data_IF_977446040988
#
_entry.id   IF_977446040988
#
_cell.length_a   1.000
_cell.length_b   1.000
_cell.length_c   1.000
_cell.angle_alpha   90.00
_cell.angle_beta   90.00
_cell.angle_gamma   90.00
#
_symmetry.space_group_name_H-M   'P 1'
#
loop_
_entity.id
_entity.type
_entity.pdbx_description
1 polymer ?
#
# COMPACT_ATOMS: atom_id res chain seq x y z
N UNK A 1 2.88 -0.75 2.87
CA UNK A 1 1.80 -1.56 1.63
C UNK A 1 1.61 -0.98 0.52
N UNK A 2 1.74 0.41 0.60
CA UNK A 2 1.80 0.70 -1.37
C UNK A 2 2.81 0.35 -2.20
N UNK A 3 4.28 0.61 -1.40
CA UNK A 3 5.15 0.39 -1.87
C UNK A 3 5.14 -1.10 -2.74
N UNK A 4 4.96 -2.30 -1.50
CA UNK A 4 5.02 -3.59 -1.45
C UNK A 4 3.97 -3.77 -3.35
N UNK A 5 2.92 -2.97 -3.39
CA UNK A 5 1.85 -3.07 -4.00
C UNK A 5 2.40 -2.79 -5.41
N UNK A 6 3.20 -1.72 -5.62
CA UNK A 6 4.02 -0.71 -6.68
C UNK A 6 4.74 -1.30 -7.10
N UNK A 7 5.80 -1.66 -6.19
CA UNK A 7 7.52 -1.82 -6.26
C UNK A 7 7.90 -0.32 -6.56
N UNK A 8 7.33 0.39 -5.89
CA UNK A 8 8.00 1.79 -6.12
C UNK A 8 7.27 2.16 -4.35
N UNK A 9 8.66 3.28 -4.34
CA UNK A 9 8.59 4.40 -3.38
C UNK A 9 6.69 5.08 -3.41
N UNK A 10 6.35 5.13 -2.20
CA UNK A 10 4.90 6.14 -2.09
C UNK A 10 5.87 7.96 -2.62
N UNK A 11 4.72 7.93 -3.78
CA UNK A 11 4.71 9.66 -4.74
C UNK A 11 6.37 9.80 -5.06
N UNK A 12 7.42 8.61 -5.57
CA UNK A 12 7.96 8.88 -6.19
C UNK A 12 8.37 9.88 -7.39
N UNK A 13 7.62 10.00 -8.25
CA UNK A 13 7.39 11.29 -9.18
C UNK A 13 6.99 12.72 -8.46
N UNK A 14 6.92 12.88 -7.56
CA UNK A 14 6.60 14.22 -7.09
C UNK A 14 7.81 14.54 -5.97
N UNK A 15 8.40 15.84 -5.50
CA UNK A 15 9.20 16.28 -5.05
C UNK A 15 9.16 16.01 -3.34
N UNK A 16 10.08 15.61 -2.70
CA UNK A 16 9.62 15.78 -1.14
C UNK A 16 10.23 16.97 -0.56
N UNK A 17 9.36 17.67 -0.18
CA UNK A 17 9.20 18.70 0.00
C UNK A 17 7.94 19.13 0.77
N UNK A 18 8.00 20.70 1.25
CA UNK A 18 6.59 20.79 1.63
C UNK A 18 5.01 21.13 1.18
N UNK A 19 5.69 21.27 -0.22
CA UNK A 19 4.43 21.06 -0.93
C UNK A 19 3.59 19.63 -0.79
N UNK A 20 4.45 18.49 -0.98
CA UNK A 20 4.07 17.18 -0.69
C UNK A 20 3.50 17.28 0.68
N UNK A 21 4.08 17.75 2.06
CA UNK A 21 3.52 17.54 3.60
C UNK A 21 2.15 17.60 3.24
N UNK A 22 2.08 19.33 2.63
CA UNK A 22 0.71 19.92 2.97
C UNK A 22 0.05 19.14 1.99
N UNK A 23 0.10 18.57 0.75
CA UNK A 23 -0.76 17.31 0.06
C UNK A 23 -1.30 16.79 0.68
N UNK A 24 -0.47 15.72 1.82
CA UNK A 24 -0.74 14.59 2.57
C UNK A 24 -1.30 15.26 3.78
N UNK A 25 -1.58 15.73 3.79
CA UNK A 25 -2.57 16.98 4.84
C UNK A 25 -3.69 16.96 4.29
N UNK A 26 -4.09 17.55 3.56
CA UNK A 26 -5.04 17.65 2.37
C UNK A 26 -5.94 16.51 2.11
N UNK A 27 -5.40 15.28 2.43
CA UNK A 27 -5.77 13.72 2.09
C UNK A 27 -5.13 13.22 0.43
N UNK A 28 -3.80 14.14 0.28
CA UNK A 28 -3.46 13.22 -0.88
C UNK A 28 -2.85 11.96 -0.39
N UNK A 29 -2.52 10.59 -0.87
CA UNK A 29 -2.65 9.00 -0.58
C UNK A 29 -2.07 8.13 -1.99
N UNK A 30 -1.58 7.43 -1.53
CA UNK A 30 -0.58 6.70 -2.67
C UNK A 30 -1.53 6.04 -3.13
N UNK A 31 -1.23 5.82 -4.28
CA UNK A 31 -1.38 4.72 -5.52
C UNK A 31 -1.78 3.25 -5.23
N UNK A 32 -2.37 2.35 -5.83
CA UNK A 32 -2.36 1.15 -5.65
C UNK A 32 -1.59 0.43 -7.17
N UNK A 33 -0.58 -0.42 -6.83
CA UNK A 33 -0.89 -1.32 -8.31
C UNK A 33 -2.36 -1.69 -8.46
N UNK A 34 -2.07 -1.85 -10.51
CA UNK A 34 -3.13 -2.24 -10.98
C UNK A 34 -3.12 -4.09 -10.26
N UNK A 35 -4.81 -4.75 -10.36
CA UNK A 35 -4.13 -5.90 -9.98
C UNK A 35 -4.04 -6.51 -8.25
N UNK A 36 -3.94 -5.49 -7.12
CA UNK A 36 -3.77 -5.31 -5.81
C UNK A 36 -4.73 -5.99 -5.66
N UNK A 37 -5.35 -6.74 -5.05
CA UNK A 37 -6.68 -7.10 -4.20
C UNK A 37 -7.27 -6.44 -3.22
N UNK A 38 -8.30 -6.35 -3.29
CA UNK A 38 -9.20 -5.25 -2.83
C UNK A 38 -8.91 -5.07 -1.03
N UNK A 39 -9.12 -6.65 -0.49
CA UNK A 39 -9.26 -6.18 0.90
C UNK A 39 -7.49 -5.80 1.55
N UNK A 40 -6.52 -5.71 0.85
CA UNK A 40 -5.12 -5.26 0.56
C UNK A 40 -5.45 -4.14 0.69
N UNK A 41 -6.29 -3.84 -0.32
CA UNK A 41 -6.26 -2.03 -0.53
C UNK A 41 -7.15 -1.20 1.14
N UNK A 42 -8.28 -1.69 0.66
CA UNK A 42 -8.84 -1.82 2.08
C UNK A 42 -8.15 -1.72 3.15
N UNK A 43 -7.41 -2.39 3.51
CA UNK A 43 -6.54 -2.75 4.89
C UNK A 43 -5.54 -1.14 4.89
N UNK A 44 -4.73 -1.03 3.90
CA UNK A 44 -3.76 0.08 3.53
C UNK A 44 -4.21 1.34 4.13
N UNK A 45 -5.95 1.40 3.06
CA UNK A 45 -6.36 2.52 3.16
C UNK A 45 -6.51 2.99 4.53
N UNK A 46 -7.47 2.40 5.66
CA UNK A 46 -7.65 2.14 7.01
C UNK A 46 -6.56 2.69 7.68
N UNK A 47 -5.24 2.05 7.46
CA UNK A 47 -3.50 2.40 7.72
C UNK A 47 -2.75 4.05 7.48
N UNK A 48 -3.83 4.77 6.26
CA UNK A 48 -3.67 6.40 5.87
C UNK A 48 -5.08 6.88 6.42
N UNK A 49 -6.01 6.36 7.28
CA UNK A 49 -7.26 6.95 7.74
C UNK A 49 -6.70 8.33 8.52
N UNK A 50 -7.48 9.39 8.02
CA UNK A 50 -6.88 10.62 8.76
C UNK A 50 -7.42 10.83 10.38
N UNK A 51 -8.33 9.93 10.40
CA UNK A 51 -8.20 9.68 11.69
C UNK A 51 -7.40 9.08 12.59
N UNK A 52 -6.27 8.99 12.96
CA UNK A 52 -5.78 8.31 14.13
C UNK A 52 -6.68 7.14 14.58
N UNK A 53 -7.62 7.54 15.44
CA UNK A 53 -8.39 6.75 15.69
C UNK A 53 -9.18 5.07 14.82
N UNK A 54 -9.47 5.97 13.91
CA UNK A 54 -9.81 4.46 13.09
C UNK A 54 -8.41 3.57 12.36
N UNK A 55 -7.14 4.18 12.43
CA UNK A 55 -6.02 3.49 12.30
C UNK A 55 -5.83 1.93 12.83
N UNK A 56 -6.02 0.63 12.42
CA UNK A 56 -5.58 -0.42 13.22
C UNK A 56 -4.20 -0.32 13.65
N UNK A 57 -4.46 -1.00 14.69
CA UNK A 57 -3.14 -1.17 15.61
C UNK A 57 -2.27 -2.49 14.51
N UNK A 58 -1.47 -2.80 15.35
CA UNK A 58 -0.11 -3.18 14.28
C UNK A 58 -0.59 -5.01 14.58
N UNK A 59 -1.52 -5.40 15.49
CA UNK A 59 -1.76 -6.88 16.05
C UNK A 59 -3.22 -6.97 14.92
N UNK A 60 -3.73 -5.97 14.56
CA UNK A 60 -4.57 -6.07 13.74
C UNK A 60 -4.36 -6.24 12.27
N UNK A 61 -3.38 -5.58 11.98
CA UNK A 61 -2.83 -5.72 11.00
C UNK A 61 -2.19 -6.95 10.45
N UNK A 62 -1.43 -7.37 11.71
CA UNK A 62 -0.75 -8.58 11.22
C UNK A 62 -1.30 -9.79 11.37
N UNK A 63 -2.86 -10.02 11.93
CA UNK A 63 -4.12 -11.07 11.98
C UNK A 63 -4.45 -11.09 10.54
N UNK A 64 -4.52 -9.62 10.16
CA UNK A 64 -5.51 -9.88 8.64
C UNK A 64 -4.31 -10.14 7.84
N UNK A 65 -2.88 -10.03 7.28
CA UNK A 65 -1.78 -10.41 6.65
C UNK A 65 -1.97 -11.91 6.99
N UNK A 66 -1.55 -12.35 7.82
CA UNK A 66 -1.65 -14.05 8.35
C UNK A 66 -2.60 -15.05 7.97
N UNK A 67 -3.91 -14.25 7.96
CA UNK A 67 -5.27 -14.99 7.71
C UNK A 67 -5.21 -14.79 6.01
N UNK A 68 -4.38 -13.88 5.42
CA UNK A 68 -4.36 -14.13 3.84
C UNK A 68 -3.71 -15.00 3.27
N UNK A 69 -2.04 -14.93 4.51
CA UNK A 69 -0.95 -15.82 4.04
C UNK A 69 -1.79 -17.42 4.18
N UNK A 70 -2.27 -17.69 5.23
CA UNK A 70 -2.62 -19.15 5.35
C UNK A 70 -3.93 -19.33 4.21
N UNK A 71 -4.56 -18.88 3.89
CA UNK A 71 -5.43 -19.12 2.65
C UNK A 71 -5.11 -19.18 1.68
N UNK A 72 -3.79 -18.43 1.04
CA UNK A 72 -3.06 -18.65 -0.35
C UNK A 72 -1.88 -20.02 -0.06
N UNK A 73 -1.66 -20.16 0.85
CA UNK A 73 -0.43 -20.83 1.38
C UNK A 73 -1.50 -22.12 1.10
N UNK A 74 -2.32 -22.57 1.79
CA UNK A 74 -3.09 -23.96 1.82
C UNK A 74 -4.36 -24.00 0.86
N UNK A 75 -4.03 -23.35 -0.13
CA UNK A 75 -4.75 -23.12 -1.63
C UNK A 75 -6.21 -24.11 -1.36
N UNK A 76 -6.82 -24.09 -0.71
CA UNK A 76 -8.01 -24.97 -0.32
C UNK A 76 -8.72 -23.87 0.42
N UNK A 77 -10.15 -22.96 0.02
CA UNK A 77 -11.25 -22.02 0.88
C UNK A 77 -12.33 -22.75 1.15
N UNK A 78 -12.52 -23.13 1.86
CA UNK A 78 -13.97 -23.91 2.24
C UNK A 78 -14.89 -23.03 2.01
N UNK A 79 -14.77 -22.06 2.80
CA UNK A 79 -16.05 -21.46 2.66
C UNK A 79 -15.74 -20.00 1.55
N UNK A 80 -16.55 -19.34 1.36
CA UNK A 80 -17.58 -18.47 0.26
C UNK A 80 -16.53 -17.18 0.17
N UNK A 81 -16.09 -16.63 1.70
CA UNK A 81 -15.16 -15.41 1.71
C UNK A 81 -13.53 -15.70 1.65
N UNK A 82 -13.28 -16.63 2.11
CA UNK A 82 -11.84 -17.50 1.65
C UNK A 82 -11.55 -17.69 0.42
N UNK A 83 -12.62 -17.93 -0.62
CA UNK A 83 -12.36 -18.50 -1.93
C UNK A 83 -12.48 -17.08 -2.85
N UNK A 84 -13.19 -15.77 -2.71
CA UNK A 84 -12.83 -14.84 -2.82
C UNK A 84 -11.74 -14.01 -2.21
N UNK A 85 -11.16 -13.92 -1.10
CA UNK A 85 -9.70 -13.78 -0.74
C UNK A 85 -8.45 -14.28 -2.07
N UNK A 86 -8.54 -15.69 -2.18
CA UNK A 86 -7.99 -16.71 -2.54
C UNK A 86 -7.75 -16.20 -3.90
N UNK A 87 -9.31 -15.97 -4.47
CA UNK A 87 -9.16 -15.55 -5.88
C UNK A 87 -8.61 -14.56 -6.44
N UNK A 88 -8.60 -13.21 -5.67
CA UNK A 88 -8.19 -12.26 -5.82
C UNK A 88 -6.32 -12.16 -5.56
N UNK A 89 -6.08 -12.64 -4.82
CA UNK A 89 -4.59 -12.86 -5.27
C UNK A 89 -3.94 -13.93 -5.68
N UNK A 90 -4.88 -14.83 -6.36
CA UNK A 90 -4.09 -15.43 -7.79
C UNK A 90 -4.25 -14.69 -9.10
N UNK A 91 -5.11 -14.04 -8.87
CA UNK A 91 -5.24 -12.45 -10.09
C UNK A 91 -4.42 -11.70 -9.96
N UNK A 92 -3.73 -11.38 -8.95
CA UNK A 92 -2.99 -10.37 -8.53
C UNK A 92 -1.64 -10.98 -8.91
N UNK A 93 -1.37 -12.23 -9.23
CA UNK A 93 0.00 -13.21 -9.10
C UNK A 93 0.10 -13.12 -11.11
N UNK A 94 -1.09 -13.22 -11.63
CA UNK A 94 -1.32 -13.57 -13.13
C UNK A 94 -0.70 -12.01 -13.18
N UNK A 95 -1.06 -10.90 -12.91
CA UNK A 95 -1.18 -9.41 -13.66
C UNK A 95 0.24 -9.21 -12.88
N UNK A 96 0.80 -9.59 -12.19
CA UNK A 96 2.18 -9.10 -11.67
C UNK A 96 3.50 -9.67 -13.03
N UNK A 97 3.21 -11.32 -12.90
CA UNK A 97 4.10 -11.30 -13.81
C UNK A 97 3.83 -10.65 -15.43
N UNK A 98 2.86 -9.85 -15.42
CA UNK A 98 2.52 -9.56 -16.71
C UNK A 98 3.28 -7.70 -16.45
N UNK A 99 3.51 -7.15 -15.47
CA UNK A 99 4.01 -5.84 -15.10
C UNK A 99 5.85 -5.65 -15.65
N UNK A 100 6.18 -4.60 -16.41
CA UNK A 100 7.16 -4.32 -16.31
C UNK A 100 8.22 -4.36 -15.11
N UNK A 101 9.29 -4.91 -14.72
CA UNK A 101 10.20 -4.61 -13.38
C UNK A 101 11.04 -3.82 -13.60
N UNK A 102 10.87 -2.63 -14.62
CA UNK A 102 11.65 -1.27 -14.38
C UNK A 102 11.55 -0.38 -13.53
N UNK A 103 12.37 -0.32 -12.70
CA UNK A 103 12.78 0.66 -11.94
C UNK A 103 12.90 1.46 -12.29
N UNK A 104 12.10 2.68 -11.85
CA UNK A 104 11.92 3.86 -12.17
C UNK A 104 13.37 4.71 -11.74
N UNK A 105 13.98 5.38 -12.75
CA UNK A 105 15.29 6.12 -12.02
C UNK A 105 14.92 7.58 -11.42
N UNK A 106 15.10 7.35 -10.48
CA UNK A 106 14.92 8.08 -9.55
C UNK A 106 15.79 8.22 -8.39
N UNK A 107 16.44 9.36 -8.33
CA UNK A 107 17.60 9.54 -6.79
C UNK A 107 17.24 9.33 -5.69
N UNK A 108 18.49 8.51 -5.05
CA UNK A 108 18.04 8.01 -4.47
C UNK A 108 18.10 8.70 -2.74
N UNK A 109 18.57 9.65 -3.30
CA UNK A 109 18.95 11.20 -2.35
C UNK A 109 17.29 11.54 -1.92
N UNK A 110 16.25 11.51 -3.05
CA UNK A 110 15.19 12.26 -2.49
C UNK A 110 14.37 11.10 -1.25
N UNK A 111 14.92 10.07 -1.12
CA UNK A 111 14.21 9.68 -0.28
C UNK A 111 14.90 9.97 1.22
N UNK A 112 15.64 10.84 1.32
CA UNK A 112 16.53 10.68 2.80
C UNK A 112 15.47 12.04 3.40
N UNK A 113 15.15 11.87 5.14
CA UNK A 113 14.67 12.87 5.80
C UNK A 113 15.07 14.14 5.86
N UNK A 114 14.51 15.06 5.89
CA UNK A 114 14.55 16.57 5.37
C UNK A 114 13.63 17.50 6.53
N UNK A 115 14.57 17.86 6.83
CA UNK A 115 13.91 19.04 8.25
C UNK A 115 12.63 19.81 7.37
N UNK A 116 11.18 20.01 7.36
CA UNK A 116 10.18 20.46 7.12
C UNK A 116 10.36 21.96 7.99
N UNK A 117 10.55 23.12 7.76
CA UNK A 117 10.52 24.41 8.12
C UNK A 117 8.40 24.87 7.83
N UNK A 118 7.83 25.07 8.64
CA UNK A 118 6.74 25.23 8.71
C UNK A 118 6.04 26.77 9.45
N UNK A 119 7.19 27.78 9.72
CA UNK A 119 7.42 29.11 10.21
C UNK A 119 6.35 29.83 9.46
N UNK A 120 5.48 29.79 8.20
CA UNK A 120 4.69 30.35 7.88
C UNK A 120 3.89 30.07 7.41
N UNK A 121 3.05 28.69 7.81
CA UNK A 121 2.17 28.54 7.63
C UNK A 121 1.20 29.09 9.20
#
# INVERSE_FOLDING_TARGET
>A
MTEVSTGNPPHYKVEYDGILAIEICNGLRPEFAKGTPDCYIQLANKCMDANPSNRPNASDIHENLLKWYEIVDNNVAKDKNKLIILKAFKTADEIISTLSTELPNYSKDKLTSKLLNFKNL
#
